data_IF_484566391486
#
_entry.id   IF_484566391486
#
_cell.length_a   1.000
_cell.length_b   1.000
_cell.length_c   1.000
_cell.angle_alpha   90.00
_cell.angle_beta   90.00
_cell.angle_gamma   90.00
#
_symmetry.space_group_name_H-M   'P 1'
#
loop_
_entity.id
_entity.type
_entity.pdbx_description
1 polymer ?
#
# COMPACT_ATOMS: atom_id res chain seq x y z
N UNK A 1 48.00 -24.69 31.32
CA UNK A 1 47.40 -23.02 31.58
C UNK A 1 48.78 -22.02 30.77
N UNK A 2 48.67 -21.49 29.48
CA UNK A 2 48.61 -20.18 29.79
C UNK A 2 47.59 -19.21 29.16
N UNK A 3 47.61 -18.20 29.50
CA UNK A 3 46.43 -16.96 29.13
C UNK A 3 47.70 -16.00 28.76
N UNK A 4 46.55 -15.67 27.70
CA UNK A 4 46.54 -14.54 26.73
C UNK A 4 47.39 -12.97 27.51
N UNK A 5 47.80 -12.22 26.23
CA UNK A 5 47.88 -11.02 25.78
C UNK A 5 47.79 -10.34 24.12
N UNK A 6 46.52 -9.21 23.88
CA UNK A 6 46.40 -8.74 22.77
C UNK A 6 47.34 -7.92 22.04
N UNK A 7 47.59 -7.84 20.92
CA UNK A 7 48.20 -6.22 20.45
C UNK A 7 47.97 -6.28 18.87
N UNK A 8 47.38 -6.30 18.36
CA UNK A 8 47.05 -5.77 16.72
C UNK A 8 46.84 -4.24 16.89
N UNK A 9 47.48 -3.62 17.15
CA UNK A 9 46.80 -1.84 16.69
C UNK A 9 47.07 -1.51 14.58
N UNK A 10 46.20 -0.70 13.72
CA UNK A 10 45.83 0.22 13.15
C UNK A 10 46.78 0.15 11.94
N UNK A 11 46.44 0.18 10.83
CA UNK A 11 46.97 0.65 9.55
C UNK A 11 45.40 1.02 8.59
N UNK A 12 45.16 2.45 8.44
CA UNK A 12 44.61 3.24 7.80
C UNK A 12 45.04 2.66 6.29
N UNK A 13 44.46 2.71 5.29
CA UNK A 13 43.33 4.26 5.13
C UNK A 13 42.38 3.41 3.26
N UNK A 14 41.47 4.04 3.33
CA UNK A 14 40.99 4.19 2.06
C UNK A 14 39.85 4.95 2.16
N UNK A 15 39.51 6.05 1.33
CA UNK A 15 38.08 7.27 1.41
C UNK A 15 37.28 6.69 0.46
N UNK A 16 36.11 6.54 0.72
CA UNK A 16 35.23 6.30 -0.37
C UNK A 16 33.39 7.46 0.29
N UNK A 17 33.28 8.50 -0.56
CA UNK A 17 32.31 9.24 -0.94
C UNK A 17 31.29 9.26 0.00
N UNK A 18 30.62 10.81 0.19
CA UNK A 18 29.58 10.89 0.47
C UNK A 18 28.48 10.79 -0.36
N UNK A 19 27.40 9.84 0.01
CA UNK A 19 26.34 9.53 -0.09
C UNK A 19 25.32 9.73 0.97
N UNK A 20 24.43 10.99 -0.08
CA UNK A 20 23.15 11.22 0.73
C UNK A 20 22.31 10.21 1.54
N UNK A 21 21.93 11.29 2.50
CA UNK A 21 20.66 10.17 3.13
C UNK A 21 19.68 10.22 1.94
N UNK A 22 19.48 8.78 1.78
CA UNK A 22 18.19 8.14 0.85
C UNK A 22 17.34 8.08 2.25
N UNK A 23 16.43 9.21 2.06
CA UNK A 23 15.35 8.60 2.62
C UNK A 23 14.73 7.89 1.74
N UNK A 24 14.80 6.81 2.36
CA UNK A 24 13.64 5.73 2.54
C UNK A 24 12.55 5.46 2.37
N UNK A 25 11.93 6.45 1.35
CA UNK A 25 10.40 6.38 1.37
C UNK A 25 10.12 5.16 1.12
N UNK A 26 8.66 4.44 2.31
CA UNK A 26 8.14 3.81 2.26
C UNK A 26 7.64 3.12 0.92
N UNK A 27 8.39 1.78 0.76
CA UNK A 27 7.81 1.19 -0.18
C UNK A 27 6.17 0.53 -0.11
N UNK A 28 5.58 1.49 -1.43
CA UNK A 28 4.49 1.31 -1.68
C UNK A 28 4.28 -0.20 -1.87
N UNK A 29 3.49 -0.60 -0.87
CA UNK A 29 3.19 -2.08 -1.10
C UNK A 29 3.11 -2.09 -3.03
N UNK A 30 3.41 -2.63 -3.77
CA UNK A 30 2.87 -2.83 -5.07
C UNK A 30 1.67 -3.17 -5.25
N UNK A 31 0.82 -2.05 -5.94
CA UNK A 31 -0.47 -2.98 -6.44
C UNK A 31 -0.74 -3.77 -6.53
N UNK A 32 -1.05 -5.03 -6.46
CA UNK A 32 -1.53 -6.23 -6.98
C UNK A 32 -2.18 -5.86 -8.65
N UNK A 33 -1.21 -6.15 -9.65
CA UNK A 33 -2.04 -5.88 -11.31
C UNK A 33 -3.18 -6.89 -11.55
N UNK A 34 -3.76 -6.37 -11.91
CA UNK A 34 -4.95 -7.40 -12.44
C UNK A 34 -4.45 -8.54 -13.47
N UNK A 35 -4.76 -9.51 -13.14
CA UNK A 35 -4.33 -10.48 -14.62
C UNK A 35 -4.82 -10.48 -15.57
N UNK A 36 -4.58 -10.78 -16.65
CA UNK A 36 -6.00 -10.40 -18.04
C UNK A 36 -6.36 -11.60 -18.35
N UNK A 37 -7.79 -10.82 -17.75
CA UNK A 37 -8.59 -12.36 -18.68
C UNK A 37 -8.58 -12.99 -19.75
N UNK A 38 -8.27 -14.30 -20.28
CA UNK A 38 -8.43 -14.43 -21.01
C UNK A 38 -9.16 -14.89 -22.48
N UNK A 39 -9.00 -13.51 -23.05
CA UNK A 39 -9.77 -13.40 -24.80
C UNK A 39 -8.48 -12.98 -25.44
N UNK A 40 -8.43 -13.48 -26.88
CA UNK A 40 -7.55 -13.63 -27.49
C UNK A 40 -7.27 -12.24 -28.18
N UNK A 41 -5.69 -12.29 -28.22
CA UNK A 41 -5.10 -11.09 -28.57
C UNK A 41 -5.30 -10.00 -29.46
N UNK A 42 -6.18 -9.06 -29.23
CA UNK A 42 -6.61 -7.92 -29.98
C UNK A 42 -6.11 -6.67 -29.37
N UNK A 43 -5.16 -6.17 -29.89
CA UNK A 43 -4.75 -5.02 -28.72
C UNK A 43 -5.33 -3.94 -29.48
N UNK A 44 -6.54 -3.44 -28.76
CA UNK A 44 -7.08 -2.55 -28.35
C UNK A 44 -6.38 -1.37 -27.82
N UNK A 45 -6.22 -0.40 -27.84
CA UNK A 45 -5.87 0.69 -27.45
C UNK A 45 -6.45 0.70 -26.13
N UNK A 46 -5.06 0.36 -25.11
CA UNK A 46 -5.20 0.55 -23.73
C UNK A 46 -6.19 2.03 -23.16
N UNK A 47 -7.16 1.92 -23.14
CA UNK A 47 -8.17 3.28 -22.57
C UNK A 47 -7.15 3.38 -21.15
N UNK A 48 -6.66 4.60 -20.95
CA UNK A 48 -5.75 4.54 -19.91
C UNK A 48 -6.63 5.11 -19.00
N UNK A 49 -7.77 5.60 -18.89
CA UNK A 49 -8.67 5.41 -17.77
C UNK A 49 -9.28 4.28 -17.46
N UNK A 50 -9.44 3.71 -18.08
CA UNK A 50 -9.42 2.35 -17.48
C UNK A 50 -8.91 1.61 -16.75
N UNK A 51 -7.38 1.35 -17.31
CA UNK A 51 -6.52 1.17 -16.75
C UNK A 51 -5.96 1.56 -14.84
N UNK A 52 -6.21 3.19 -15.02
CA UNK A 52 -6.09 3.68 -13.88
C UNK A 52 -7.19 3.20 -13.27
N UNK A 53 -8.35 3.28 -13.73
CA UNK A 53 -9.85 2.68 -12.84
C UNK A 53 -9.44 1.63 -12.16
N UNK A 54 -8.49 0.33 -12.81
CA UNK A 54 -8.52 -0.82 -12.07
C UNK A 54 -7.26 -0.78 -11.60
N UNK A 55 -6.27 0.84 -11.32
CA UNK A 55 -4.98 0.82 -10.26
C UNK A 55 -6.10 0.62 -9.18
N UNK A 56 -6.71 2.05 -9.18
CA UNK A 56 -7.27 3.05 -7.98
C UNK A 56 -8.57 2.01 -7.64
N UNK A 57 -9.26 0.81 -7.94
CA UNK A 57 -10.01 0.34 -7.62
C UNK A 57 -9.45 -1.02 -6.71
N UNK A 58 -8.15 -1.47 -7.42
CA UNK A 58 -7.45 -2.53 -6.75
C UNK A 58 -6.81 -1.46 -5.26
N UNK A 59 -6.07 -0.41 -5.45
CA UNK A 59 -5.58 -0.07 -4.07
C UNK A 59 -6.43 0.10 -3.17
N UNK A 60 -7.66 0.98 -3.59
CA UNK A 60 -8.55 1.19 -2.38
C UNK A 60 -9.38 0.28 -1.86
N UNK A 61 -9.57 -0.80 -2.88
CA UNK A 61 -10.42 -2.34 -1.88
C UNK A 61 -9.15 -3.09 -1.08
N UNK A 62 -8.28 -2.76 -1.35
CA UNK A 62 -7.28 -3.63 -0.88
C UNK A 62 -6.95 -2.83 0.50
N UNK A 63 -6.61 -1.17 0.16
CA UNK A 63 -6.05 -0.80 1.97
C UNK A 63 -7.26 -0.28 2.84
N UNK A 64 -8.97 -0.31 2.46
CA UNK A 64 -9.83 -0.43 2.93
C UNK A 64 -10.33 -1.76 4.01
N UNK A 65 -9.95 -2.67 3.40
CA UNK A 65 -10.11 -4.30 3.74
C UNK A 65 -9.40 -5.03 4.58
N UNK A 66 -7.88 -5.13 4.10
CA UNK A 66 -6.62 -6.01 4.18
C UNK A 66 -6.28 -5.56 5.37
N UNK A 67 -6.30 -3.96 5.89
CA UNK A 67 -5.90 -3.94 7.47
C UNK A 67 -6.84 -4.13 8.62
N UNK A 68 -7.96 -3.63 8.02
CA UNK A 68 -9.54 -4.20 8.97
C UNK A 68 -9.31 -5.53 9.64
N UNK A 69 -9.16 -6.76 8.20
CA UNK A 69 -9.29 -7.91 8.05
C UNK A 69 -7.98 -8.03 9.21
N UNK A 70 -7.12 -7.65 9.25
CA UNK A 70 -5.39 -8.24 10.11
C UNK A 70 -6.28 -7.51 11.95
N UNK A 71 -6.56 -6.35 11.76
CA UNK A 71 -6.89 -5.72 12.81
C UNK A 71 -7.85 -6.66 13.91
N UNK A 72 -9.02 -6.87 13.26
CA UNK A 72 -10.57 -7.88 13.43
C UNK A 72 -9.52 -8.92 14.72
N UNK A 73 -8.77 -9.12 13.87
CA UNK A 73 -8.17 -10.57 14.23
C UNK A 73 -7.30 -10.02 15.38
N UNK A 74 -7.07 -9.06 15.96
CA UNK A 74 -6.33 -8.69 17.16
C UNK A 74 -7.60 -8.05 17.88
N UNK A 75 -8.54 -8.12 18.03
CA UNK A 75 -9.59 -7.76 18.30
C UNK A 75 -9.12 -6.15 18.36
N UNK A 76 -8.72 -5.51 17.65
CA UNK A 76 -9.11 -4.25 17.63
C UNK A 76 -9.71 -3.22 16.15
N UNK A 77 -10.55 -2.26 16.86
CA UNK A 77 -11.52 -1.43 15.97
C UNK A 77 -10.44 -0.47 15.41
N UNK A 78 -10.53 -0.99 13.80
CA UNK A 78 -9.88 0.41 13.25
C UNK A 78 -10.73 1.33 12.45
N UNK A 79 -12.13 1.24 12.78
CA UNK A 79 -13.28 1.38 11.75
C UNK A 79 -12.97 3.20 11.29
N UNK A 80 -12.31 3.61 12.46
CA UNK A 80 -11.85 5.09 12.47
C UNK A 80 -10.98 5.09 11.27
N UNK A 81 -9.76 4.74 11.11
CA UNK A 81 -9.20 5.07 9.90
C UNK A 81 -9.66 4.26 8.39
N UNK A 82 -10.73 3.16 8.93
CA UNK A 82 -11.66 2.93 7.44
C UNK A 82 -12.53 3.93 7.27
N UNK A 83 -13.00 4.43 7.95
CA UNK A 83 -14.21 5.40 7.10
C UNK A 83 -13.24 6.84 7.19
N UNK A 84 -12.13 7.12 7.51
CA UNK A 84 -11.49 8.45 7.10
C UNK A 84 -10.55 7.92 5.61
N UNK A 85 -9.81 6.74 5.01
CA UNK A 85 -9.93 6.46 3.73
C UNK A 85 -10.63 6.44 3.19
N UNK A 86 -11.79 5.97 3.48
CA UNK A 86 -13.04 5.81 2.37
C UNK A 86 -13.40 7.74 2.02
N UNK A 87 -13.25 8.02 3.10
CA UNK A 87 -13.91 9.76 3.22
C UNK A 87 -12.85 10.09 1.95
N UNK A 88 -11.73 10.22 1.99
CA UNK A 88 -11.05 10.88 1.63
C UNK A 88 -10.42 10.06 0.24
N UNK A 89 -10.78 9.84 0.07
CA UNK A 89 -11.08 8.51 -2.03
C UNK A 89 -12.69 8.55 -2.38
N UNK A 90 -13.16 9.38 -1.52
CA UNK A 90 -14.89 9.24 -2.51
C UNK A 90 -14.75 9.58 -3.74
N UNK A 91 -14.25 10.88 -4.01
CA UNK A 91 -14.36 11.34 -5.41
C UNK A 91 -13.85 10.81 -6.35
N UNK A 92 -12.19 9.59 -5.97
CA UNK A 92 -11.68 9.06 -7.03
C UNK A 92 -12.17 7.81 -7.09
N UNK A 93 -12.62 7.46 -6.01
CA UNK A 93 -14.03 6.36 -5.80
C UNK A 93 -15.28 6.22 -7.17
N UNK A 94 -16.15 7.13 -6.72
CA UNK A 94 -16.69 8.02 -7.41
C UNK A 94 -16.47 7.48 -9.08
N UNK A 95 -15.77 8.06 -9.43
CA UNK A 95 -14.98 8.14 -11.07
C UNK A 95 -14.62 6.84 -11.90
N UNK A 96 -13.66 5.98 -10.68
CA UNK A 96 -13.91 4.99 -10.87
C UNK A 96 -14.75 4.01 -11.05
N UNK A 97 -15.62 3.82 -10.16
CA UNK A 97 -17.00 3.42 -10.37
C UNK A 97 -17.73 3.05 -11.79
N UNK A 98 -18.03 4.84 -11.77
CA UNK A 98 -18.19 5.14 -13.45
C UNK A 98 -17.36 4.09 -14.72
N UNK A 99 -16.21 4.60 -14.51
CA UNK A 99 -15.59 4.31 -15.53
C UNK A 99 -15.73 2.83 -15.78
N UNK A 100 -15.35 2.06 -14.69
CA UNK A 100 -15.11 0.18 -14.52
C UNK A 100 -16.67 -0.24 -14.95
N UNK A 101 -17.79 0.47 -14.97
CA UNK A 101 -18.94 0.27 -15.21
C UNK A 101 -19.46 0.44 -16.70
N UNK A 102 -19.16 1.67 -17.23
CA UNK A 102 -19.23 1.51 -19.10
C UNK A 102 -18.46 0.93 -19.61
N UNK A 103 -17.00 -0.52 -18.59
CA UNK A 103 -16.78 -1.59 -19.26
C UNK A 103 -17.20 -2.67 -18.54
N UNK A 104 -18.62 -2.76 -18.26
CA UNK A 104 -19.40 -3.74 -17.77
C UNK A 104 -18.33 -4.71 -16.43
N UNK A 105 -17.60 -3.99 -15.42
CA UNK A 105 -17.13 -4.40 -14.30
C UNK A 105 -17.56 -3.46 -13.40
N UNK A 106 -18.84 -4.24 -12.06
CA UNK A 106 -19.15 -3.88 -11.01
C UNK A 106 -18.27 -4.53 -9.80
N UNK A 107 -18.31 -3.40 -9.10
CA UNK A 107 -17.60 -3.63 -7.60
C UNK A 107 -17.29 -4.89 -7.20
N UNK A 108 -18.57 -5.36 -6.70
CA UNK A 108 -18.67 -7.04 -6.46
C UNK A 108 -17.68 -7.97 -7.18
N UNK A 109 -17.84 -7.71 -8.95
CA UNK A 109 -17.14 -8.15 -9.76
C UNK A 109 -15.55 -8.15 -9.09
N UNK A 110 -15.34 -6.88 -9.15
CA UNK A 110 -13.64 -6.10 -8.52
C UNK A 110 -13.29 -6.96 -7.08
N UNK A 111 -14.67 -7.14 -6.29
CA UNK A 111 -14.13 -7.80 -5.01
C UNK A 111 -13.90 -9.12 -5.31
N UNK A 112 -14.63 -9.72 -5.77
CA UNK A 112 -14.69 -11.12 -5.65
C UNK A 112 -12.88 -11.59 -6.74
N UNK A 113 -12.29 -11.33 -6.98
CA UNK A 113 -11.47 -11.24 -8.29
C UNK A 113 -9.88 -10.55 -7.36
N UNK A 114 -10.22 -9.91 -6.23
CA UNK A 114 -9.15 -9.29 -5.65
C UNK A 114 -9.26 -10.38 -3.75
N UNK A 115 -10.42 -11.07 -3.42
CA UNK A 115 -10.52 -11.57 -2.18
C UNK A 115 -9.16 -12.23 -2.57
N UNK A 116 -9.04 -12.95 -3.12
CA UNK A 116 -7.75 -14.16 -2.61
C UNK A 116 -6.51 -13.48 -2.74
N UNK A 117 -6.06 -12.07 -3.96
CA UNK A 117 -4.96 -11.41 -3.23
C UNK A 117 -4.99 -11.43 -2.06
N UNK A 118 -5.75 -10.09 -1.05
CA UNK A 118 -6.40 -9.89 -0.07
C UNK A 118 -5.71 -10.54 1.25
N UNK A 119 -6.84 -12.30 1.01
CA UNK A 119 -6.56 -12.90 2.23
C UNK A 119 -4.99 -13.74 2.06
N UNK A 120 -3.81 -13.28 0.75
CA UNK A 120 -2.91 -13.95 0.57
C UNK A 120 -2.09 -13.08 1.11
N UNK A 121 -2.02 -11.91 1.26
CA UNK A 121 -1.38 -10.48 1.59
C UNK A 121 -1.18 -10.58 3.00
N UNK A 122 -1.77 -10.99 3.95
CA UNK A 122 -2.23 -10.99 5.30
C UNK A 122 -0.66 -10.69 5.91
N UNK A 123 0.39 -11.51 5.20
CA UNK A 123 1.64 -11.40 6.04
C UNK A 123 2.31 -9.92 5.86
N UNK A 124 2.00 -9.53 4.36
CA UNK A 124 2.78 -7.83 4.12
C UNK A 124 1.92 -7.14 5.12
N UNK A 125 0.50 -7.25 5.03
CA UNK A 125 -0.52 -5.98 5.93
C UNK A 125 0.18 -6.06 7.15
N UNK A 126 0.53 -7.38 8.14
CA UNK A 126 1.44 -7.50 8.97
C UNK A 126 2.41 -7.16 9.36
N UNK A 127 3.42 -7.21 8.68
CA UNK A 127 4.34 -6.32 8.20
C UNK A 127 4.56 -5.04 8.55
N UNK A 128 3.58 -4.40 7.53
CA UNK A 128 3.70 -3.21 7.26
C UNK A 128 3.12 -2.55 8.57
N UNK A 129 1.71 -3.08 9.14
CA UNK A 129 1.41 -2.36 10.72
C UNK A 129 3.07 -2.42 11.41
N UNK A 130 3.12 -3.21 11.87
CA UNK A 130 5.06 -3.81 12.81
C UNK A 130 6.13 -2.85 12.51
N UNK A 131 5.95 -2.64 11.35
CA UNK A 131 7.36 -1.30 10.79
C UNK A 131 6.44 0.11 11.01
N UNK A 132 5.02 0.38 11.01
CA UNK A 132 4.22 1.51 10.99
C UNK A 132 5.02 1.56 12.71
N UNK A 133 4.47 0.64 13.75
CA UNK A 133 4.52 0.60 15.07
C UNK A 133 6.08 1.09 15.40
N UNK A 134 6.91 0.63 14.84
CA UNK A 134 8.46 0.69 15.18
C UNK A 134 8.86 1.98 14.43
N UNK A 135 8.58 2.48 13.40
CA UNK A 135 8.69 4.19 13.11
C UNK A 135 8.18 5.04 13.99
N UNK A 136 6.76 4.95 14.94
CA UNK A 136 6.20 5.56 15.56
C UNK A 136 6.41 5.46 16.71
N UNK A 137 7.81 4.77 17.16
CA UNK A 137 7.59 4.37 18.30
C UNK A 137 6.81 3.81 19.30
N UNK A 138 5.43 3.00 18.63
CA UNK A 138 4.33 2.66 19.15
C UNK A 138 4.50 1.21 20.23
N UNK A 139 5.35 0.40 19.14
CA UNK A 139 5.72 -1.05 19.94
C UNK A 139 6.48 -1.39 18.62
N UNK A 140 6.49 -3.07 18.77
CA UNK A 140 7.40 -4.19 17.67
C UNK A 140 6.11 -4.74 17.65
N UNK A 141 5.08 -5.25 17.79
CA UNK A 141 3.77 -6.03 17.18
C UNK A 141 2.84 -5.69 16.14
N UNK A 142 2.45 -6.43 15.40
CA UNK A 142 1.03 -6.33 14.58
C UNK A 142 0.28 -6.06 15.33
N UNK A 143 -0.21 -6.40 16.89
CA UNK A 143 -0.68 -5.63 17.75
C UNK A 143 -0.77 -4.30 17.79
N UNK A 144 0.41 -3.95 18.24
CA UNK A 144 0.77 -2.40 18.59
C UNK A 144 0.54 -1.31 17.46
N UNK A 145 0.68 -2.39 16.22
CA UNK A 145 0.46 -1.94 14.52
C UNK A 145 -0.88 -1.11 14.43
N UNK A 146 -1.72 -2.12 14.50
CA UNK A 146 -2.97 -2.40 14.66
C UNK A 146 -3.94 -0.92 16.09
N UNK A 147 -2.92 -0.82 17.18
CA UNK A 147 -3.08 -0.31 18.06
C UNK A 147 -3.10 1.61 17.51
N UNK A 148 -1.73 1.52 17.21
CA UNK A 148 -1.43 2.57 17.04
C UNK A 148 -2.29 3.10 15.07
N UNK A 149 -2.65 2.29 14.27
CA UNK A 149 -3.99 2.77 13.25
C UNK A 149 -5.11 3.20 14.05
N UNK A 150 -5.60 2.43 15.03
CA UNK A 150 -7.03 2.88 15.74
C UNK A 150 -6.68 4.05 16.39
N UNK A 151 -5.30 4.26 17.00
CA UNK A 151 -5.70 5.70 17.66
C UNK A 151 -5.11 6.84 16.50
N UNK A 152 -4.79 6.34 15.74
CA UNK A 152 -3.60 7.87 14.91
C UNK A 152 -4.51 7.19 13.31
N UNK A 153 -5.28 6.23 12.85
CA UNK A 153 -6.25 6.39 11.34
C UNK A 153 -5.98 7.55 10.31
N UNK A 154 -6.08 8.99 10.38
CA UNK A 154 -6.22 9.73 9.81
C UNK A 154 -4.86 9.88 9.38
N UNK A 155 -3.53 9.75 9.95
CA UNK A 155 -2.15 9.73 9.99
C UNK A 155 -2.16 9.12 8.43
N UNK A 156 -2.13 7.46 8.97
CA UNK A 156 -2.17 6.52 7.79
C UNK A 156 -3.01 6.62 6.98
N UNK A 157 -4.19 6.81 6.52
CA UNK A 157 -4.88 7.33 5.55
C UNK A 157 -4.45 8.49 4.74
N UNK A 158 -3.84 9.47 5.63
CA UNK A 158 -3.12 10.52 4.46
C UNK A 158 -1.52 9.87 4.01
N UNK A 159 -1.40 9.08 4.26
CA UNK A 159 0.25 8.49 4.08
C UNK A 159 -0.15 7.75 2.73
N UNK A 160 -1.66 6.55 2.91
CA UNK A 160 -1.98 6.03 2.09
C UNK A 160 -2.93 6.53 1.09
N UNK A 161 -1.86 7.95 0.33
CA UNK A 161 -2.69 8.38 -0.47
C UNK A 161 -2.10 8.39 -1.82
N UNK A 162 -2.88 7.90 -3.21
CA UNK A 162 -2.68 7.81 -4.23
C UNK A 162 -2.30 8.63 -5.20
N UNK A 163 -2.56 9.76 -4.72
CA UNK A 163 -2.64 11.09 -5.29
C UNK A 163 -1.08 11.72 -5.32
N UNK A 164 -0.37 11.45 -3.78
CA UNK A 164 0.95 11.51 -3.72
C UNK A 164 1.66 10.38 -4.28
N UNK A 165 1.50 9.41 -3.51
CA UNK A 165 2.18 8.30 -4.30
C UNK A 165 2.42 7.97 -5.80
N UNK A 166 1.33 8.19 -6.65
CA UNK A 166 0.92 8.07 -8.20
C UNK A 166 0.05 8.49 -8.65
N UNK A 167 0.80 9.91 -8.65
CA UNK A 167 -0.39 11.30 -9.46
C UNK A 167 -0.78 10.82 -10.81
N UNK A 168 0.01 9.86 -11.59
CA UNK A 168 -0.57 9.38 -12.76
C UNK A 168 -1.60 8.43 -12.58
N UNK A 169 -2.08 8.11 -11.96
CA UNK A 169 -2.99 6.79 -11.89
C UNK A 169 -4.09 7.69 -11.78
N UNK A 170 -4.17 9.16 -10.97
CA UNK A 170 -5.78 10.57 -10.60
C UNK A 170 -5.69 11.45 -11.63
N UNK A 171 -4.36 11.15 -12.50
CA UNK A 171 -4.56 11.93 -13.90
C UNK A 171 -5.43 11.24 -14.89
N UNK A 172 -4.34 10.02 -15.37
CA UNK A 172 -5.30 9.52 -16.13
C UNK A 172 -6.90 8.87 -16.22
N UNK A 173 -7.06 8.80 -14.39
CA UNK A 173 -8.94 8.26 -14.28
C UNK A 173 -9.52 9.74 -14.20
N UNK A 174 -9.13 11.34 -14.24
CA UNK A 174 -9.63 12.60 -14.39
C UNK A 174 -9.77 12.54 -15.91
N UNK A 175 -9.32 11.94 -17.03
CA UNK A 175 -8.92 12.12 -18.24
C UNK A 175 -8.38 13.33 -18.77
N UNK A 176 -7.55 13.57 -18.12
CA UNK A 176 -6.53 14.88 -18.00
C UNK A 176 -5.38 14.32 -18.72
N UNK A 177 -5.18 14.64 -20.13
CA UNK A 177 -4.13 14.39 -21.62
C UNK A 177 -2.74 14.81 -20.85
N UNK A 178 -1.62 14.24 -20.44
CA UNK A 178 -0.40 14.17 -19.86
C UNK A 178 -0.01 15.29 -20.99
#
# INVERSE_FOLDING_TARGET
MPSRLNMIAVGLIASVAATAAVAQAAVPAAAPAYPPSGAPAGHAPTDPQFEAAKNFISFYTFNRVAYKQVCDKQAVDVSAFVNTFVNENAGAYARTMSVLQAHGLSEAKVMARLQATIASSEPDVRKALEDSAVRENAGSTTLDGCKFLAAHGEKLATDLDLKKSHPEVIQALNGAKP
#
